data_IF_669020119980
#
_entry.id   IF_669020119980
#
_cell.length_a   1.000
_cell.length_b   1.000
_cell.length_c   1.000
_cell.angle_alpha   90.00
_cell.angle_beta   90.00
_cell.angle_gamma   90.00
#
_symmetry.space_group_name_H-M   'P 1'
#
loop_
_entity.id
_entity.type
_entity.pdbx_description
1 polymer ?
#
# COMPACT_ATOMS: atom_id res chain seq x y z
N UNK A 1 -0.08 -7.91 10.68
CA UNK A 1 -1.38 -7.30 10.81
C UNK A 1 -1.77 -6.66 9.73
N UNK A 2 -2.81 -7.01 9.23
CA UNK A 2 -3.76 -7.05 8.09
C UNK A 2 -4.54 -6.15 8.10
N UNK A 3 -5.51 -4.93 7.46
CA UNK A 3 -6.56 -5.18 7.52
C UNK A 3 -7.83 -5.65 7.45
N UNK A 4 -8.52 -5.98 7.56
CA UNK A 4 -9.82 -7.05 7.48
C UNK A 4 -10.44 -7.05 5.99
N UNK A 5 -11.31 -7.73 5.91
CA UNK A 5 -11.84 -7.82 4.53
C UNK A 5 -13.54 -6.39 4.98
N UNK A 6 -13.76 -6.34 6.16
CA UNK A 6 -15.02 -5.38 6.31
C UNK A 6 -14.37 -4.51 7.03
N UNK A 7 -12.84 -3.90 7.42
CA UNK A 7 -12.68 -2.89 7.17
C UNK A 7 -11.96 -2.02 6.12
N UNK A 8 -11.63 -2.88 4.78
CA UNK A 8 -11.26 -2.76 3.61
C UNK A 8 -12.58 -1.97 2.82
N UNK A 9 -13.69 -2.89 2.95
CA UNK A 9 -14.86 -2.55 2.37
C UNK A 9 -15.46 -1.08 2.99
N UNK A 10 -15.00 -0.29 4.05
CA UNK A 10 -15.02 1.06 4.35
C UNK A 10 -13.69 2.08 3.77
N UNK A 11 -12.72 1.82 3.89
CA UNK A 11 -11.66 2.61 3.35
C UNK A 11 -11.47 2.93 1.64
N UNK A 12 -11.99 1.27 1.23
CA UNK A 12 -11.53 1.50 -0.26
C UNK A 12 -12.45 2.94 -0.83
N UNK A 13 -13.41 3.22 -0.55
CA UNK A 13 -14.11 4.09 -1.71
C UNK A 13 -13.73 5.03 -1.36
N UNK A 14 -12.60 5.34 -0.29
CA UNK A 14 -11.54 6.82 0.20
C UNK A 14 -11.06 6.97 -0.56
N UNK A 15 -10.25 5.70 -0.87
CA UNK A 15 -8.76 5.91 -1.74
C UNK A 15 -9.05 6.34 -3.07
N UNK A 16 -8.68 7.33 -3.80
CA UNK A 16 -8.62 7.81 -4.89
C UNK A 16 -7.77 6.90 -6.10
N UNK A 17 -8.65 6.07 -6.61
CA UNK A 17 -7.88 5.01 -7.88
C UNK A 17 -7.00 6.03 -8.60
N UNK A 18 -6.32 5.96 -8.71
CA UNK A 18 -4.97 6.48 -9.73
C UNK A 18 -5.59 6.08 -11.43
N UNK A 19 -5.56 7.24 -12.06
CA UNK A 19 -6.51 6.76 -13.83
C UNK A 19 -4.63 6.72 -14.45
N UNK A 20 -5.20 4.96 -14.98
CA UNK A 20 -4.06 4.46 -15.54
C UNK A 20 -3.25 5.44 -16.55
N UNK A 21 -1.72 5.25 -17.01
CA UNK A 21 -1.24 5.95 -18.07
C UNK A 21 -1.74 5.60 -19.02
N UNK A 22 -1.91 6.69 -20.14
CA UNK A 22 -2.05 5.89 -21.43
C UNK A 22 -1.24 5.42 -22.53
N UNK A 23 0.39 5.54 -21.62
CA UNK A 23 1.39 5.46 -22.76
C UNK A 23 1.57 4.17 -22.07
N UNK A 24 1.16 3.16 -21.19
CA UNK A 24 0.85 1.86 -21.06
C UNK A 24 2.62 1.66 -20.25
N UNK A 25 3.40 3.02 -19.81
CA UNK A 25 5.01 2.89 -19.59
C UNK A 25 4.57 3.02 -17.59
N UNK A 26 5.25 2.14 -17.16
CA UNK A 26 5.84 2.19 -15.96
C UNK A 26 5.70 0.89 -15.00
N UNK A 27 5.86 1.49 -13.60
CA UNK A 27 5.73 0.03 -12.70
C UNK A 27 4.55 -0.32 -12.73
N UNK A 28 4.18 -1.65 -13.08
CA UNK A 28 2.58 -2.18 -12.69
C UNK A 28 2.02 -1.73 -11.46
N UNK A 29 0.97 -1.84 -11.34
CA UNK A 29 -0.28 -1.30 -10.27
C UNK A 29 -0.04 -2.11 -8.94
N UNK A 30 0.38 -1.94 -7.95
CA UNK A 30 0.62 -2.57 -6.96
C UNK A 30 -0.66 -2.30 -6.12
N UNK A 31 -1.51 -3.47 -5.74
CA UNK A 31 -2.70 -3.64 -4.75
C UNK A 31 -3.06 -2.51 -3.82
N UNK A 32 -4.00 -1.62 -3.42
CA UNK A 32 -3.82 -0.67 -2.69
C UNK A 32 -4.01 -0.84 -1.16
N UNK A 33 -4.78 -2.23 -0.82
CA UNK A 33 -4.49 -2.76 0.59
C UNK A 33 -3.13 -3.01 1.04
N UNK A 34 -2.36 -3.79 0.47
CA UNK A 34 -1.25 -4.30 0.52
C UNK A 34 -0.73 -3.02 0.63
N UNK A 35 -0.38 -2.12 0.11
CA UNK A 35 0.65 -0.57 0.46
C UNK A 35 0.08 -0.05 1.45
N UNK A 36 -1.50 -0.16 2.21
CA UNK A 36 -2.09 0.42 3.53
C UNK A 36 -1.40 -0.16 4.49
N UNK A 37 -1.41 -1.86 4.33
CA UNK A 37 -0.67 -2.84 5.46
C UNK A 37 0.30 -2.39 5.52
N UNK A 38 1.30 -2.56 4.37
CA UNK A 38 2.90 -1.88 5.05
C UNK A 38 2.97 -0.40 5.31
N UNK A 39 2.43 0.52 5.40
CA UNK A 39 2.46 2.08 5.78
C UNK A 39 1.50 1.91 7.12
N UNK A 40 0.56 0.50 7.73
CA UNK A 40 0.62 1.02 9.09
C UNK A 40 0.94 -0.09 9.75
N UNK A 41 2.01 -1.35 9.19
CA UNK A 41 3.22 -1.77 10.11
C UNK A 41 4.32 -0.87 10.33
N UNK A 42 4.75 0.30 9.68
CA UNK A 42 5.66 1.27 10.16
C UNK A 42 5.27 2.36 11.29
N UNK A 43 3.77 2.89 11.01
CA UNK A 43 3.23 3.75 11.95
C UNK A 43 3.08 3.16 13.53
N UNK A 44 2.67 1.53 13.52
CA UNK A 44 2.72 0.44 14.46
C UNK A 44 3.90 0.60 15.31
N UNK A 45 4.69 0.14 14.35
CA UNK A 45 5.63 -0.34 15.17
C UNK A 45 7.20 0.90 15.02
N UNK A 46 6.96 1.33 14.82
CA UNK A 46 8.34 2.97 14.52
C UNK A 46 9.66 2.36 13.81
N UNK A 47 9.37 0.95 12.89
CA UNK A 47 10.50 0.76 12.32
C UNK A 47 10.90 1.80 11.23
N UNK A 48 12.05 1.69 10.28
CA UNK A 48 11.97 2.42 9.59
C UNK A 48 11.77 1.40 8.36
N UNK A 49 11.53 2.43 7.29
CA UNK A 49 10.91 1.97 6.01
C UNK A 49 11.55 0.64 5.64
N UNK A 50 12.99 0.65 5.33
CA UNK A 50 14.38 0.18 4.97
C UNK A 50 14.20 -1.54 5.58
N UNK A 51 12.93 -1.69 6.74
CA UNK A 51 12.69 -2.65 7.52
C UNK A 51 11.58 -3.21 7.48
N UNK A 52 10.94 -3.10 6.48
CA UNK A 52 9.78 -3.14 6.52
C UNK A 52 9.87 -4.66 5.24
N UNK A 53 8.97 -5.74 6.40
CA UNK A 53 9.05 -6.59 5.87
C UNK A 53 8.85 -7.19 4.44
N UNK A 54 9.31 -8.31 3.45
CA UNK A 54 9.01 -8.58 2.32
C UNK A 54 8.07 -8.95 1.85
N UNK A 55 6.60 -9.48 2.49
CA UNK A 55 5.75 -9.52 2.16
C UNK A 55 4.39 -8.70 2.22
N UNK A 56 5.16 -7.29 2.46
CA UNK A 56 4.00 -6.18 2.19
C UNK A 56 5.25 -5.71 0.69
N UNK A 57 4.01 -4.69 -0.10
CA UNK A 57 5.19 -3.92 -1.06
C UNK A 57 6.63 -3.28 -0.60
N UNK A 58 7.74 -3.12 -1.68
CA UNK A 58 8.61 -2.70 -1.36
C UNK A 58 8.68 -1.13 -0.71
N UNK A 59 8.94 -0.65 0.25
CA UNK A 59 9.16 0.93 1.31
C UNK A 59 9.29 2.02 -0.07
N UNK A 60 9.54 2.09 -1.00
CA UNK A 60 9.50 2.48 -1.95
C UNK A 60 8.16 3.16 -2.30
N UNK A 61 7.42 2.05 -2.78
CA UNK A 61 6.04 1.86 -2.87
C UNK A 61 5.03 2.79 -2.08
N UNK A 62 5.24 2.12 -0.59
CA UNK A 62 4.59 2.77 0.16
C UNK A 62 4.95 4.19 1.01
N UNK A 63 6.03 4.60 0.97
CA UNK A 63 6.62 5.93 1.23
C UNK A 63 6.55 6.88 0.17
N UNK A 64 6.14 6.38 -0.64
CA UNK A 64 6.50 7.50 -2.10
C UNK A 64 5.46 8.73 -2.01
#
# INVERSE_FOLDING_TARGET
MDITDAQWKIIKPLIKEPKPREDGRGRERIEPRSILNGILWILKTGARWQDLPDRYPSYQSCHR
#
